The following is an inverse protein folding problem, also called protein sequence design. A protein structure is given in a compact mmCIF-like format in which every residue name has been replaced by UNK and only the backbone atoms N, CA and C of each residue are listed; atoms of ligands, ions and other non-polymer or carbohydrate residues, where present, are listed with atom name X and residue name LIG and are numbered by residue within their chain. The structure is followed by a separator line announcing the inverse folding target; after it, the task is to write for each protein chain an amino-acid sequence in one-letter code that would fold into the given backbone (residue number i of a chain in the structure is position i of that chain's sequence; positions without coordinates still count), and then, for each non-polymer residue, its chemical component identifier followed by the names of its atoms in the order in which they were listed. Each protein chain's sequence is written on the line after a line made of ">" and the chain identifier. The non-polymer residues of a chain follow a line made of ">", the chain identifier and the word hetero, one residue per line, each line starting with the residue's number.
data_IF_380275533998
#
_entry.id   IF_380275533998
#
_cell.length_a   1.000
_cell.length_b   1.000
_cell.length_c   1.000
_cell.angle_alpha   90.00
_cell.angle_beta   90.00
_cell.angle_gamma   90.00
#
_symmetry.space_group_name_H-M   'P 1'
#
loop_
_entity.id
_entity.type
_entity.pdbx_description
1 polymer ?
#
# COMPACT_ATOMS: atom_id res chain seq x y z
N UNK A 1 46.22 -41.26 -63.28
CA UNK A 1 44.53 -40.23 -63.54
C UNK A 1 43.67 -40.59 -62.54
N UNK A 2 43.61 -40.19 -60.94
CA UNK A 2 42.55 -40.90 -60.48
C UNK A 2 41.65 -40.50 -59.76
N UNK A 3 40.69 -40.85 -59.96
CA UNK A 3 39.29 -40.24 -59.05
C UNK A 3 39.50 -39.32 -58.08
N UNK A 4 38.98 -38.08 -58.30
CA UNK A 4 38.72 -36.88 -57.52
C UNK A 4 37.03 -36.45 -57.51
N UNK A 5 36.39 -37.08 -57.90
CA UNK A 5 34.98 -36.14 -57.88
C UNK A 5 34.09 -36.62 -57.19
N UNK A 6 33.01 -35.66 -56.26
CA UNK A 6 32.17 -36.30 -55.48
C UNK A 6 32.66 -36.54 -53.83
N UNK A 7 33.08 -35.76 -53.37
CA UNK A 7 32.41 -35.15 -51.48
C UNK A 7 32.21 -33.79 -51.62
N UNK A 8 31.05 -33.29 -52.26
CA UNK A 8 29.81 -32.23 -51.76
C UNK A 8 28.25 -33.38 -51.49
N UNK A 9 28.87 -34.24 -50.44
CA UNK A 9 27.88 -34.53 -49.67
C UNK A 9 26.94 -33.82 -48.98
N UNK A 10 25.85 -33.33 -49.60
CA UNK A 10 24.49 -32.85 -49.41
C UNK A 10 24.90 -32.58 -47.88
N UNK A 11 25.02 -31.72 -46.97
CA UNK A 11 24.94 -31.36 -45.81
C UNK A 11 23.46 -30.76 -45.67
N UNK A 12 21.96 -31.34 -46.18
CA UNK A 12 20.89 -31.39 -45.85
C UNK A 12 21.19 -31.05 -44.34
N UNK A 13 21.15 -30.04 -43.79
CA UNK A 13 20.88 -29.36 -42.66
C UNK A 13 18.93 -29.93 -42.35
N UNK A 14 18.82 -30.67 -41.64
CA UNK A 14 17.51 -31.29 -41.49
C UNK A 14 17.41 -29.62 -40.49
N UNK A 15 16.31 -29.25 -40.91
CA UNK A 15 15.19 -27.81 -40.95
C UNK A 15 14.50 -28.36 -40.43
N UNK A 16 14.55 -28.62 -39.14
CA UNK A 16 13.31 -28.98 -38.13
C UNK A 16 12.73 -28.15 -38.24
N UNK A 17 11.25 -28.23 -38.94
CA UNK A 17 10.04 -27.38 -39.20
C UNK A 17 9.44 -27.40 -37.69
N UNK A 18 8.64 -26.19 -37.02
CA UNK A 18 8.15 -26.25 -35.84
C UNK A 18 6.76 -26.69 -36.22
N UNK A 19 6.06 -27.85 -35.33
CA UNK A 19 4.97 -28.20 -35.68
C UNK A 19 4.02 -27.66 -35.24
N UNK A 20 3.00 -27.39 -35.69
CA UNK A 20 1.61 -27.09 -35.44
C UNK A 20 1.48 -27.43 -33.92
N UNK A 21 1.83 -28.52 -33.33
CA UNK A 21 1.47 -28.72 -31.91
C UNK A 21 2.32 -28.49 -30.81
N UNK A 22 3.25 -27.98 -31.12
CA UNK A 22 4.52 -27.34 -30.42
C UNK A 22 4.47 -25.76 -30.73
N UNK A 23 3.45 -25.18 -31.32
CA UNK A 23 2.90 -24.16 -31.59
C UNK A 23 1.76 -23.43 -30.72
N UNK A 24 1.00 -24.46 -30.56
CA UNK A 24 -0.45 -24.49 -29.81
C UNK A 24 0.28 -24.79 -28.24
N UNK A 25 1.28 -25.64 -27.73
CA UNK A 25 1.70 -25.63 -26.91
C UNK A 25 2.40 -24.42 -25.82
N UNK A 26 3.00 -23.90 -27.35
CA UNK A 26 3.78 -22.80 -26.78
C UNK A 26 3.37 -21.68 -26.55
N UNK A 27 2.59 -21.26 -27.20
CA UNK A 27 1.25 -20.63 -26.98
C UNK A 27 0.55 -20.50 -25.36
N UNK A 28 0.24 -21.84 -25.27
CA UNK A 28 -0.63 -22.32 -23.74
C UNK A 28 0.35 -21.82 -23.02
N UNK A 29 1.53 -22.11 -22.90
CA UNK A 29 2.35 -21.74 -21.79
C UNK A 29 2.83 -20.26 -21.78
N UNK A 30 2.99 -19.49 -22.62
CA UNK A 30 3.12 -18.32 -23.09
C UNK A 30 2.12 -17.33 -22.29
N UNK A 31 0.83 -17.97 -22.71
CA UNK A 31 0.06 -17.37 -22.19
C UNK A 31 -0.99 -17.73 -20.21
N UNK A 32 0.09 -18.79 -19.96
CA UNK A 32 -0.12 -18.98 -18.75
C UNK A 32 1.06 -17.86 -17.80
N UNK A 33 1.65 -17.53 -18.59
CA UNK A 33 2.99 -17.04 -18.06
C UNK A 33 2.38 -15.67 -18.16
N UNK A 34 2.38 -15.02 -19.24
CA UNK A 34 1.56 -13.81 -19.00
C UNK A 34 0.31 -13.53 -17.72
N UNK A 35 -0.39 -14.55 -18.19
CA UNK A 35 -1.33 -14.16 -17.32
C UNK A 35 -0.72 -14.50 -15.43
N UNK A 36 0.08 -14.98 -15.40
CA UNK A 36 0.74 -14.76 -13.83
C UNK A 36 1.50 -13.57 -13.53
N UNK A 37 2.24 -13.26 -14.59
CA UNK A 37 2.64 -11.98 -14.44
C UNK A 37 1.99 -10.87 -14.27
N UNK A 38 0.90 -10.49 -14.85
CA UNK A 38 -0.64 -9.61 -15.24
C UNK A 38 -1.01 -9.74 -13.13
N UNK A 39 -1.14 -11.17 -13.05
CA UNK A 39 -1.90 -11.14 -11.37
C UNK A 39 -0.92 -10.67 -10.57
N UNK A 40 0.32 -10.71 -10.22
CA UNK A 40 1.42 -10.54 -9.60
C UNK A 40 1.46 -9.08 -9.89
N UNK A 41 1.60 -8.22 -10.85
CA UNK A 41 1.25 -7.16 -10.79
C UNK A 41 0.72 -6.34 -9.96
N UNK A 42 -0.68 -6.63 -10.47
CA UNK A 42 -2.21 -5.87 -10.11
C UNK A 42 -1.99 -6.18 -8.62
N UNK A 43 -1.37 -7.55 -7.95
CA UNK A 43 -1.52 -7.30 -6.81
C UNK A 43 0.15 -7.09 -5.91
N UNK A 44 0.66 -6.24 -6.61
CA UNK A 44 2.02 -5.60 -5.83
C UNK A 44 1.49 -3.74 -5.87
N UNK A 45 1.13 -3.10 -6.73
CA UNK A 45 -0.02 -2.35 -7.15
C UNK A 45 -1.14 -2.31 -5.81
N UNK A 46 -1.77 -2.85 -5.53
CA UNK A 46 -2.57 -2.70 -4.37
C UNK A 46 -1.69 -2.77 -3.19
N UNK A 47 -0.82 -3.65 -2.90
CA UNK A 47 -0.72 -3.49 -1.82
C UNK A 47 1.15 -2.06 -1.30
N UNK A 48 1.18 -1.92 -2.60
CA UNK A 48 2.25 -0.10 -2.43
C UNK A 48 1.05 0.89 -2.73
N UNK A 49 -0.30 0.50 -3.24
CA UNK A 49 -1.30 1.90 -3.01
C UNK A 49 -1.58 1.84 -1.13
N UNK A 50 -2.17 0.54 -0.79
CA UNK A 50 -2.23 0.28 0.43
C UNK A 50 -1.37 0.93 1.29
N UNK A 51 -0.11 0.74 1.36
CA UNK A 51 0.95 1.19 2.01
C UNK A 51 0.64 2.46 1.99
N UNK A 52 0.78 3.35 0.85
CA UNK A 52 0.63 4.93 0.84
C UNK A 52 0.16 5.66 1.64
N UNK A 53 -1.54 4.89 1.63
CA UNK A 53 -2.23 5.02 1.96
C UNK A 53 -2.26 5.00 3.59
N UNK A 54 -1.75 4.10 3.72
CA UNK A 54 -1.45 4.00 5.45
C UNK A 54 -0.78 5.04 5.97
N UNK A 55 0.53 4.99 5.11
CA UNK A 55 1.44 6.30 5.41
C UNK A 55 0.71 7.40 5.81
N UNK A 56 0.40 8.13 4.70
CA UNK A 56 -0.81 9.32 4.96
C UNK A 56 -1.62 9.37 6.16
N UNK A 57 -2.43 8.40 6.05
CA UNK A 57 -3.37 8.17 7.36
C UNK A 57 -2.49 8.40 8.89
N UNK A 58 -0.92 7.58 8.98
CA UNK A 58 -0.21 7.60 9.71
C UNK A 58 0.49 9.65 10.66
N UNK A 59 0.95 9.67 9.04
CA UNK A 59 1.08 11.27 9.05
C UNK A 59 0.13 11.87 9.72
N UNK A 60 -0.91 12.17 9.38
CA UNK A 60 -2.29 13.02 9.68
C UNK A 60 -2.28 13.12 11.21
N UNK A 61 -2.40 11.32 11.57
CA UNK A 61 -2.80 11.35 12.92
C UNK A 61 -1.46 11.88 14.09
N UNK A 62 -0.24 11.50 13.86
CA UNK A 62 1.18 11.97 14.14
C UNK A 62 0.74 13.79 14.17
N UNK A 63 0.72 14.00 13.28
CA UNK A 63 0.32 15.50 13.31
C UNK A 63 -0.58 16.16 13.97
N UNK A 64 -1.41 15.56 13.79
CA UNK A 64 -2.58 15.86 15.50
C UNK A 64 -2.33 15.54 16.68
N UNK A 65 -1.55 14.42 16.70
CA UNK A 65 -1.15 14.62 18.27
C UNK A 65 0.01 14.95 18.82
N UNK A 66 1.13 15.78 17.74
CA UNK A 66 1.95 16.45 18.16
C UNK A 66 1.70 18.10 18.35
N UNK A 67 0.14 18.52 17.51
CA UNK A 67 -0.33 19.72 17.69
C UNK A 67 -0.88 19.94 19.24
N UNK A 68 -1.50 18.75 19.64
CA UNK A 68 -2.72 18.53 21.14
C UNK A 68 -1.55 18.32 21.88
N UNK A 69 -0.57 17.88 21.93
CA UNK A 69 0.54 17.13 23.08
C UNK A 69 1.39 18.61 23.21
N UNK A 70 1.70 19.68 22.19
CA UNK A 70 1.96 21.10 22.63
C UNK A 70 1.37 21.86 23.30
N UNK A 71 -0.35 21.70 23.86
CA UNK A 71 -0.85 21.99 24.98
C UNK A 71 -0.75 21.82 26.36
N UNK A 72 -0.76 22.71 27.67
CA UNK A 72 -1.09 22.32 28.65
C UNK A 72 -1.81 20.96 28.91
N UNK A 73 -1.12 19.64 29.54
CA UNK A 73 -2.59 18.86 29.52
C UNK A 73 -3.66 19.00 30.55
N UNK A 74 -3.60 19.73 31.70
CA UNK A 74 -4.35 20.01 32.65
C UNK A 74 -5.90 20.73 31.35
N UNK A 75 -5.15 22.02 30.87
CA UNK A 75 -6.49 22.67 29.94
C UNK A 75 -6.79 21.27 28.75
N UNK A 76 -6.34 20.24 28.14
CA UNK A 76 -6.57 19.32 27.02
C UNK A 76 -7.92 18.68 27.79
N UNK A 77 -9.27 18.97 27.33
CA UNK A 77 -9.91 18.27 27.22
C UNK A 77 -11.03 17.93 25.90
N UNK A 78 -12.67 17.55 26.39
CA UNK A 78 -13.36 17.54 25.44
C UNK A 78 -13.82 18.52 24.55
N UNK A 79 -13.47 20.19 24.80
CA UNK A 79 -13.99 21.10 23.92
C UNK A 79 -12.46 21.28 22.80
N UNK A 80 -11.80 20.25 22.75
CA UNK A 80 -10.67 20.24 21.47
C UNK A 80 -10.99 18.74 20.74
N UNK A 81 -12.50 18.42 20.77
CA UNK A 81 -12.64 17.17 20.10
C UNK A 81 -13.37 17.88 19.06
N UNK A 82 -12.66 17.59 18.01
CA UNK A 82 -13.33 17.91 16.48
C UNK A 82 -12.91 17.02 15.03
N UNK A 83 -13.68 17.45 14.28
CA UNK A 83 -13.95 16.32 12.81
C UNK A 83 -13.39 17.21 12.06
N UNK A 84 -12.24 17.12 11.12
CA UNK A 84 -11.92 17.80 10.32
C UNK A 84 -12.08 17.39 8.63
N UNK A 85 -12.76 17.36 7.76
CA UNK A 85 -12.62 16.78 6.44
C UNK A 85 -12.07 17.62 5.32
N UNK A 86 -11.83 16.92 4.31
CA UNK A 86 -11.33 17.39 3.12
C UNK A 86 -9.84 17.75 3.35
N UNK A 87 -9.29 16.69 3.62
CA UNK A 87 -7.80 16.59 4.13
C UNK A 87 -7.18 15.89 3.16
N UNK A 88 -5.95 16.12 2.15
CA UNK A 88 -5.54 15.95 1.16
C UNK A 88 -4.20 15.27 1.27
N UNK A 89 -4.10 14.42 0.96
CA UNK A 89 -2.40 13.79 1.32
C UNK A 89 -2.44 13.32 -0.57
N UNK A 90 -1.70 13.54 -1.35
CA UNK A 90 -1.29 13.27 -2.65
C UNK A 90 -3.07 12.24 -3.70
N UNK A 91 -3.51 13.25 -3.75
CA UNK A 91 -4.75 13.41 -4.03
C UNK A 91 -5.91 12.25 -3.63
N UNK A 92 -5.18 11.84 -2.63
CA UNK A 92 -6.25 10.99 -1.20
C UNK A 92 -6.79 11.74 -0.39
N UNK A 93 -8.25 11.87 0.27
CA UNK A 93 -8.88 12.30 1.01
C UNK A 93 -9.76 11.79 1.81
N UNK A 94 -8.56 12.66 3.32
CA UNK A 94 -9.43 12.03 4.72
C UNK A 94 -10.18 12.83 5.72
N UNK A 95 -10.57 12.30 6.66
CA UNK A 95 -11.34 12.60 7.58
C UNK A 95 -10.54 12.51 8.50
N UNK A 96 -10.60 13.55 9.69
CA UNK A 96 -9.63 13.15 11.00
C UNK A 96 -10.76 13.50 12.10
N UNK A 97 -10.80 12.59 12.77
CA UNK A 97 -11.55 12.70 14.35
C UNK A 97 -10.92 12.44 15.35
N UNK A 98 -11.09 13.14 16.02
CA UNK A 98 -9.89 13.80 17.28
C UNK A 98 -11.38 13.65 18.64
N UNK A 99 -10.83 12.73 19.57
CA UNK A 99 -11.45 12.28 20.75
C UNK A 99 -10.06 13.00 22.07
N UNK A 100 -10.76 13.13 23.08
CA UNK A 100 -9.82 13.32 24.03
C UNK A 100 -10.74 12.61 25.56
N UNK A 101 -10.08 11.88 25.84
CA UNK A 101 -10.44 11.34 27.36
C UNK A 101 -10.14 11.86 28.65
N UNK A 102 -10.87 12.38 29.36
CA UNK A 102 -10.40 12.66 31.08
C UNK A 102 -10.53 10.83 31.39
N UNK A 103 -8.80 10.59 32.23
CA UNK A 103 -9.22 9.37 32.49
C UNK A 103 -9.42 9.63 34.27
N UNK A 104 -9.92 8.83 34.70
CA UNK A 104 -10.02 9.03 36.07
C UNK A 104 -9.06 8.79 37.11
N UNK A 105 -7.82 8.70 36.93
CA UNK A 105 -6.90 9.29 37.11
C UNK A 105 -5.94 10.48 36.93
N UNK A 106 -6.95 10.91 36.43
CA UNK A 106 -6.55 12.60 35.49
C UNK A 106 -5.47 12.07 34.41
N UNK A 107 -5.03 11.47 34.32
CA UNK A 107 -4.47 11.72 32.93
C UNK A 107 -5.19 12.04 31.74
N UNK A 108 -4.61 12.31 30.31
CA UNK A 108 -5.62 12.79 29.04
C UNK A 108 -4.94 11.66 28.17
N UNK A 109 -6.01 11.53 27.22
CA UNK A 109 -5.74 10.44 26.02
C UNK A 109 -6.61 10.98 25.06
N UNK A 110 -5.73 11.26 23.99
CA UNK A 110 -5.57 11.26 22.88
C UNK A 110 -6.24 10.36 21.68
N UNK A 111 -6.98 10.23 21.24
CA UNK A 111 -7.67 9.31 20.35
C UNK A 111 -7.71 10.00 19.14
N UNK A 112 -7.02 9.82 17.80
CA UNK A 112 -7.18 10.32 16.54
C UNK A 112 -6.79 9.54 15.43
N UNK A 113 -8.52 9.37 15.13
CA UNK A 113 -8.75 8.28 14.00
C UNK A 113 -8.77 8.86 12.92
N UNK A 114 -8.62 8.17 11.58
CA UNK A 114 -8.23 8.93 10.10
C UNK A 114 -9.26 8.23 9.21
N UNK A 115 -9.83 8.04 8.62
CA UNK A 115 -10.98 7.40 7.79
C UNK A 115 -10.34 8.16 5.87
N UNK A 116 -10.27 7.43 5.38
CA UNK A 116 -10.22 7.94 4.00
C UNK A 116 -11.58 7.53 3.29
N UNK A 117 -11.80 8.72 2.59
CA UNK A 117 -13.26 9.12 2.33
C UNK A 117 -13.46 8.63 0.65
N UNK A 118 -12.64 8.82 -0.24
CA UNK A 118 -12.77 8.39 -1.57
C UNK A 118 -11.47 7.53 -2.17
N UNK A 119 -11.68 6.07 -0.96
CA UNK A 119 -10.62 5.12 -1.20
C UNK A 119 -12.15 3.58 -1.73
N UNK A 120 -11.84 3.28 -2.61
CA UNK A 120 -12.50 2.03 -2.80
C UNK A 120 -12.62 1.20 -1.92
N UNK A 121 -11.43 1.23 -0.88
CA UNK A 121 -11.75 0.14 0.39
C UNK A 121 -11.57 1.41 1.31
N UNK A 122 -13.05 1.23 2.18
CA UNK A 122 -12.74 1.62 3.69
C UNK A 122 -11.68 1.24 4.65
N UNK A 123 -10.48 2.03 4.72
CA UNK A 123 -9.39 1.97 5.17
C UNK A 123 -9.49 3.29 6.86
N UNK A 124 -9.70 2.65 7.56
CA UNK A 124 -9.06 3.25 9.04
C UNK A 124 -8.04 3.55 10.15
N UNK A 125 -7.70 4.33 10.16
CA UNK A 125 -6.35 3.90 11.17
C UNK A 125 -6.43 4.44 12.65
N UNK A 126 -6.15 4.46 13.58
CA UNK A 126 -6.38 5.09 14.77
C UNK A 126 -5.21 4.99 16.00
N UNK A 127 -4.52 6.50 16.33
CA UNK A 127 -3.30 6.04 17.05
C UNK A 127 -4.19 6.88 18.10
N UNK A 128 -3.33 6.54 19.19
CA UNK A 128 -3.90 6.33 20.84
C UNK A 128 -2.76 7.22 21.49
N UNK A 129 -2.76 8.39 22.20
CA UNK A 129 -1.59 8.86 23.14
C UNK A 129 -2.25 9.30 24.17
N UNK A 130 -1.37 8.56 25.36
CA UNK A 130 -2.07 9.22 26.82
C UNK A 130 -0.92 10.12 27.62
N UNK A 131 -1.26 11.03 28.07
CA UNK A 131 -0.37 11.77 28.41
C UNK A 131 -0.64 11.69 29.71
N UNK A 132 0.50 11.42 31.31
CA UNK A 132 0.46 11.48 32.12
C UNK A 132 0.28 12.98 32.62
N UNK A 133 -0.19 13.40 34.11
CA UNK A 133 0.00 14.30 34.51
C UNK A 133 0.88 14.27 35.95
N UNK A 134 2.11 14.71 35.68
CA UNK A 134 3.31 14.85 36.74
C UNK A 134 3.17 15.95 37.85
N UNK A 135 2.42 15.52 38.80
CA UNK A 135 2.46 16.38 40.45
C UNK A 135 0.73 16.83 40.08
N UNK A 136 -0.21 16.39 39.60
CA UNK A 136 -1.13 15.97 39.80
C UNK A 136 -1.93 15.73 41.23
N UNK A 137 -1.27 15.85 42.11
CA UNK A 137 -1.58 15.59 43.42
C UNK A 137 -1.85 17.25 44.55
#
# INVERSE_FOLDING_TARGET
>A
MHLAILNSHNRISAEAGVTLIELLVAFAIFSVIALAFTFNSSQAHRTIDHSNRHAGMQQLAIEKIEELSAINPILLNDTYDDTESDLDIDGIEYERITDITINANGSRTIDVTINAENSSRATQFTLSHTISLWGAV
#
